data_IF_381556516378
#
_entry.id   IF_381556516378
#
_cell.length_a   1.000
_cell.length_b   1.000
_cell.length_c   1.000
_cell.angle_alpha   90.00
_cell.angle_beta   90.00
_cell.angle_gamma   90.00
#
_symmetry.space_group_name_H-M   'P 1'
#
loop_
_entity.id
_entity.type
_entity.pdbx_description
1 polymer ?
#
# COMPACT_ATOMS: atom_id res chain seq x y z
N UNK A 1 -14.08 -2.78 9.81
CA UNK A 1 -13.90 -1.53 8.71
C UNK A 1 -12.83 -2.65 7.89
N UNK A 2 -12.53 -2.91 7.00
CA UNK A 2 -11.46 -2.98 6.22
C UNK A 2 -10.86 -2.18 5.85
N UNK A 3 -9.49 -1.91 6.01
CA UNK A 3 -8.57 -0.40 5.85
C UNK A 3 -7.45 -1.04 5.18
N UNK A 4 -6.35 -0.26 4.60
CA UNK A 4 -5.53 -0.47 3.75
C UNK A 4 -4.49 0.67 3.80
N UNK A 5 -3.61 0.42 4.27
CA UNK A 5 -2.32 1.18 4.29
C UNK A 5 -1.79 1.20 3.18
N UNK A 6 -1.34 2.25 1.51
CA UNK A 6 -0.40 2.07 0.86
C UNK A 6 1.21 3.43 0.50
N UNK A 7 2.00 2.84 0.48
CA UNK A 7 3.26 3.04 0.70
C UNK A 7 3.52 3.73 -0.73
N UNK A 8 3.23 5.12 -1.35
CA UNK A 8 3.20 5.53 -2.57
C UNK A 8 2.42 5.75 -3.14
N UNK A 9 1.90 7.41 -3.40
CA UNK A 9 0.98 7.52 -4.06
C UNK A 9 0.98 8.52 -5.20
N UNK A 10 2.10 7.71 -6.02
CA UNK A 10 1.88 8.01 -7.75
C UNK A 10 0.97 6.70 -8.34
N UNK A 11 1.09 7.31 -9.73
CA UNK A 11 0.13 6.76 -10.90
C UNK A 11 0.27 4.96 -10.12
N UNK A 12 0.78 4.28 -9.51
CA UNK A 12 0.78 2.78 -9.22
C UNK A 12 0.23 2.65 -8.20
N UNK A 13 0.34 3.92 -7.68
CA UNK A 13 -0.28 3.28 -5.85
C UNK A 13 -2.02 3.83 -6.63
N UNK A 14 -2.22 4.81 -6.64
CA UNK A 14 -3.40 5.11 -6.87
C UNK A 14 -4.40 3.82 -8.02
N UNK A 15 -3.68 3.32 -8.49
CA UNK A 15 -4.26 2.24 -9.38
C UNK A 15 -4.53 0.77 -8.18
N UNK A 16 -3.23 1.00 -7.47
CA UNK A 16 -3.65 -0.23 -6.21
C UNK A 16 -4.78 0.45 -5.27
N UNK A 17 -5.00 1.69 -5.14
CA UNK A 17 -6.08 2.00 -4.34
C UNK A 17 -7.35 1.86 -4.88
N UNK A 18 -7.55 1.79 -6.27
CA UNK A 18 -8.77 1.37 -6.55
C UNK A 18 -9.01 0.47 -6.72
N UNK A 19 -7.86 -0.86 -7.52
CA UNK A 19 -8.51 -2.35 -6.96
C UNK A 19 -8.74 -3.08 -5.80
N UNK A 20 -8.38 -2.27 -4.57
CA UNK A 20 -8.21 -2.79 -3.06
C UNK A 20 -10.01 -2.18 -2.88
N UNK A 21 -10.19 -0.80 -2.94
CA UNK A 21 -11.61 -0.44 -3.15
C UNK A 21 -12.70 -1.81 -3.58
N UNK A 22 -12.26 -2.38 -4.85
CA UNK A 22 -12.95 -2.93 -5.58
C UNK A 22 -12.46 -4.51 -4.66
N UNK A 23 -11.79 -4.91 -4.19
CA UNK A 23 -11.81 -6.11 -3.47
C UNK A 23 -12.65 -5.51 -1.85
N UNK A 24 -13.33 -4.67 -1.38
CA UNK A 24 -14.17 -3.90 -0.23
C UNK A 24 -13.22 -3.76 0.69
N UNK A 25 -11.75 -3.04 0.67
CA UNK A 25 -11.15 -2.38 1.57
C UNK A 25 -11.79 -0.88 1.89
N UNK A 26 -12.91 -0.32 2.81
CA UNK A 26 -13.93 0.54 2.93
C UNK A 26 -12.64 1.74 3.58
N UNK A 27 -11.44 1.76 3.66
CA UNK A 27 -11.05 3.16 4.00
C UNK A 27 -9.04 2.49 3.30
N UNK A 28 -8.83 3.17 2.35
CA UNK A 28 -7.64 3.44 1.46
C UNK A 28 -7.07 4.54 2.45
N UNK A 29 -5.56 4.79 2.35
CA UNK A 29 -4.94 5.69 3.08
C UNK A 29 -3.23 5.64 2.19
N UNK A 30 -2.54 6.82 1.86
CA UNK A 30 -1.10 6.63 1.56
C UNK A 30 -0.62 7.30 2.82
N UNK A 31 0.72 6.56 2.57
CA UNK A 31 2.45 7.77 2.88
C UNK A 31 3.29 7.86 1.94
N UNK A 32 3.98 8.55 1.75
CA UNK A 32 4.13 9.49 0.33
C UNK A 32 5.32 10.10 0.86
N UNK A 33 6.27 10.69 0.69
CA UNK A 33 7.41 11.60 0.89
C UNK A 33 7.24 13.40 -0.24
N UNK A 34 6.61 12.51 -1.19
CA UNK A 34 6.62 14.16 -2.13
C UNK A 34 5.27 14.09 -2.34
N UNK A 35 3.92 13.34 -2.97
CA UNK A 35 3.09 14.07 -3.09
C UNK A 35 2.24 14.36 -1.95
N UNK A 36 1.48 15.34 -2.19
CA UNK A 36 0.75 15.85 -0.57
C UNK A 36 -1.02 15.73 -1.52
N UNK A 37 -1.58 15.53 -0.35
CA UNK A 37 -3.22 15.02 -1.18
C UNK A 37 -4.21 14.55 0.19
N UNK A 38 -4.84 15.10 0.08
CA UNK A 38 -6.08 14.44 1.35
C UNK A 38 -5.76 13.24 1.84
N UNK A 39 -5.76 12.25 0.83
CA UNK A 39 -5.30 10.75 1.45
C UNK A 39 -4.35 10.52 2.09
N UNK A 40 -2.86 11.43 1.75
CA UNK A 40 -1.99 10.97 2.05
C UNK A 40 -1.42 11.80 3.29
N UNK A 41 -1.28 10.51 4.37
CA UNK A 41 -1.78 10.92 5.72
C UNK A 41 -0.32 11.25 6.68
N UNK A 42 0.47 11.07 5.64
CA UNK A 42 2.06 11.35 6.14
C UNK A 42 3.03 10.70 5.44
N UNK A 43 4.53 10.52 5.91
CA UNK A 43 5.29 10.56 5.11
C UNK A 43 5.63 8.72 5.21
N UNK A 44 6.58 8.37 3.86
CA UNK A 44 6.62 6.75 4.18
C UNK A 44 7.18 6.26 5.54
N UNK A 45 8.05 6.90 6.12
CA UNK A 45 8.76 6.61 7.14
C UNK A 45 7.70 6.41 8.84
N UNK A 46 6.28 7.27 8.18
CA UNK A 46 5.54 6.73 8.86
C UNK A 46 4.75 5.73 9.33
N UNK A 47 5.27 4.66 8.75
CA UNK A 47 4.70 2.95 8.73
C UNK A 47 4.91 2.89 10.31
N UNK A 48 6.31 2.52 10.90
CA UNK A 48 6.49 3.08 12.28
C UNK A 48 5.49 3.17 13.03
N UNK A 49 4.39 4.26 13.07
CA UNK A 49 4.08 4.48 14.06
C UNK A 49 2.06 4.30 13.69
N UNK A 50 2.22 3.23 12.26
CA UNK A 50 0.57 3.62 11.58
C UNK A 50 0.26 2.64 12.03
N UNK A 51 1.01 0.92 12.21
CA UNK A 51 0.52 0.02 12.58
C UNK A 51 -0.85 0.06 13.27
N UNK A 52 -1.04 -0.01 14.53
CA UNK A 52 -2.49 -0.41 15.26
C UNK A 52 -3.31 0.10 14.26
N UNK A 53 -3.14 1.57 13.73
CA UNK A 53 -4.25 1.94 13.02
C UNK A 53 -4.96 1.32 11.61
N UNK A 54 -3.71 0.82 11.37
CA UNK A 54 -3.37 0.19 9.71
C UNK A 54 -2.75 -0.93 9.78
N UNK A 55 -3.21 -1.70 10.54
CA UNK A 55 -2.54 -3.06 10.37
C UNK A 55 -2.54 -4.04 9.01
N UNK A 56 -2.71 -3.95 7.97
CA UNK A 56 -2.53 -3.93 6.32
C UNK A 56 -2.03 -2.86 5.67
N UNK A 57 -0.96 -3.39 5.09
CA UNK A 57 -0.07 -2.34 4.20
C UNK A 57 0.45 -2.97 3.12
N UNK A 58 0.65 -2.16 1.97
CA UNK A 58 1.58 -2.57 0.61
C UNK A 58 2.10 -1.38 0.20
N UNK A 59 3.35 -1.32 -0.49
CA UNK A 59 4.40 -1.07 -1.04
C UNK A 59 4.03 -0.73 -2.66
N UNK A 60 3.24 0.36 -3.07
CA UNK A 60 3.57 0.32 -4.00
C UNK A 60 3.85 1.41 -5.02
N UNK A 61 5.21 1.13 -5.43
CA UNK A 61 6.33 1.85 -6.28
C UNK A 61 6.02 0.99 -7.21
N UNK A 62 6.32 2.02 -8.63
CA UNK A 62 6.94 1.41 -10.12
C UNK A 62 7.92 0.67 -9.97
N UNK A 63 9.16 1.24 -8.97
CA UNK A 63 10.78 0.71 -9.00
C UNK A 63 10.58 -0.78 -7.91
N UNK A 64 11.13 -1.84 -8.87
CA UNK A 64 10.95 -3.12 -8.04
C UNK A 64 11.79 -3.00 -6.81
N UNK A 65 13.05 -2.02 -6.76
CA UNK A 65 13.58 -2.34 -6.03
C UNK A 65 13.27 -1.51 -4.71
N UNK A 66 12.40 -0.42 -4.55
CA UNK A 66 12.33 0.00 -3.73
C UNK A 66 10.78 -0.55 -3.34
N UNK A 67 10.09 -0.90 -4.26
CA UNK A 67 8.88 -1.89 -3.59
C UNK A 67 9.59 -3.03 -2.39
N UNK A 68 10.47 -3.69 -2.78
CA UNK A 68 11.08 -4.75 -2.07
C UNK A 68 11.54 -4.28 -1.16
N UNK A 69 12.06 -3.05 -1.00
CA UNK A 69 12.37 -2.46 0.01
C UNK A 69 11.93 -2.37 1.30
N UNK A 70 10.64 -1.43 0.59
CA UNK A 70 9.57 -1.23 1.56
C UNK A 70 8.86 -2.37 2.51
N UNK A 71 8.33 -3.20 1.60
CA UNK A 71 7.53 -4.66 1.47
C UNK A 71 8.27 -5.40 2.66
N UNK A 72 10.01 -5.32 2.57
CA UNK A 72 10.31 -6.34 3.66
C UNK A 72 10.35 -5.35 5.32
N UNK A 73 10.16 -4.14 4.95
CA UNK A 73 10.19 -2.83 6.14
C UNK A 73 9.02 -3.23 6.94
N UNK A 74 7.39 -3.11 5.86
CA UNK A 74 6.47 -3.96 6.38
C UNK A 74 6.14 -4.60 7.43
N UNK A 75 6.84 -6.14 6.47
CA UNK A 75 7.09 -6.73 6.97
C UNK A 75 7.65 -7.84 8.40
N UNK A 76 8.75 -6.60 8.52
CA UNK A 76 9.24 -6.70 9.43
C UNK A 76 9.22 -5.60 11.14
N UNK A 77 8.40 -4.52 10.76
CA UNK A 77 7.22 -4.01 11.39
C UNK A 77 5.64 -5.07 12.09
N UNK A 78 5.66 -6.17 11.24
CA UNK A 78 4.10 -6.74 11.65
C UNK A 78 3.02 -6.50 10.56
N UNK A 79 3.61 -5.82 9.72
CA UNK A 79 1.99 -5.81 8.92
C UNK A 79 1.52 -6.69 8.26
N UNK A 80 0.77 -6.71 7.97
CA UNK A 80 -0.34 -7.99 6.46
C UNK A 80 0.25 -7.03 5.68
N UNK A 81 0.99 -8.04 4.58
CA UNK A 81 0.92 -7.45 3.22
C UNK A 81 0.16 -8.31 2.55
N UNK A 82 -0.69 -7.98 2.12
CA UNK A 82 -1.44 -8.62 1.05
C UNK A 82 -0.96 -8.36 -0.93
N UNK A 83 -0.95 -9.46 -1.15
CA UNK A 83 -1.33 -9.55 -2.87
C UNK A 83 -2.39 -8.37 -3.19
N UNK A 84 -2.69 -7.12 -4.07
CA UNK A 84 -3.93 -6.73 -4.35
C UNK A 84 -3.54 -7.17 -5.69
N UNK A 85 -4.75 -7.48 -6.03
CA UNK A 85 -5.21 -7.89 -7.60
C UNK A 85 -6.17 -7.71 -8.01
N UNK A 86 -6.75 -7.11 -8.86
CA UNK A 86 -8.11 -6.64 -9.63
C UNK A 86 -8.50 -7.94 -10.13
N UNK A 87 -9.82 -8.33 -9.94
CA UNK A 87 -10.31 -9.30 -10.09
C UNK A 87 -10.40 -10.12 -11.55
N UNK A 88 -10.50 -9.11 -12.57
CA UNK A 88 -10.22 -8.81 -14.00
C UNK A 88 -8.97 -9.54 -14.45
N UNK A 89 -7.97 -8.85 -13.26
CA UNK A 89 -6.74 -8.80 -13.98
C UNK A 89 -6.00 -10.26 -14.08
N UNK A 90 -5.01 -10.40 -15.60
CA UNK A 90 -4.32 -11.60 -15.22
C UNK A 90 -2.89 -11.37 -14.27
N UNK A 91 -2.45 -12.61 -13.68
CA UNK A 91 -1.47 -12.58 -12.66
C UNK A 91 -0.49 -13.96 -12.95
N UNK A 92 0.97 -13.45 -13.55
CA UNK A 92 1.60 -14.18 -13.23
C UNK A 92 2.15 -15.01 -11.83
N UNK A 93 2.30 -15.88 -11.61
CA UNK A 93 2.70 -16.38 -10.21
C UNK A 93 4.09 -16.10 -10.13
N UNK A 94 4.75 -15.25 -10.58
CA UNK A 94 6.41 -14.67 -10.55
C UNK A 94 6.12 -12.96 -10.48
N UNK A 95 4.70 -12.81 -10.87
CA UNK A 95 4.90 -11.26 -10.81
C UNK A 95 4.70 -10.65 -9.31
#
# INVERSE_FOLDING_TARGET
MKSLLILGAGGFGRMVAETAQALGYEKVVFLDDAVKDEAVIGMCCDYEIRHEEYPVAVAAFGNNKMRLYWTDKLLEKGYEVPAIVHPSAVVSPSA
#
